data_IF_407753891454
#
_entry.id   IF_407753891454
#
_cell.length_a   1.000
_cell.length_b   1.000
_cell.length_c   1.000
_cell.angle_alpha   90.00
_cell.angle_beta   90.00
_cell.angle_gamma   90.00
#
_symmetry.space_group_name_H-M   'P 1'
#
loop_
_entity.id
_entity.type
_entity.pdbx_description
1 polymer ?
#
# COMPACT_ATOMS: atom_id res chain seq x y z
N UNK A 1 -3.16 -23.24 11.92
CA UNK A 1 -2.57 -23.40 10.44
C UNK A 1 -3.37 -23.36 9.22
N UNK A 2 -4.91 -23.43 9.26
CA UNK A 2 -5.41 -23.25 7.78
C UNK A 2 -5.30 -21.79 7.71
N UNK A 3 -5.71 -21.00 8.97
CA UNK A 3 -6.04 -19.60 8.84
C UNK A 3 -4.87 -18.45 7.96
N UNK A 4 -3.79 -18.81 8.77
CA UNK A 4 -2.28 -18.97 8.08
C UNK A 4 -2.13 -18.98 6.47
N UNK A 5 -2.93 -20.07 5.83
CA UNK A 5 -2.68 -20.19 4.77
C UNK A 5 -3.89 -18.74 3.97
N UNK A 6 -4.96 -18.98 4.81
CA UNK A 6 -6.22 -17.97 3.78
C UNK A 6 -5.29 -16.54 3.77
N UNK A 7 -4.57 -16.33 5.11
CA UNK A 7 -4.13 -15.14 5.01
C UNK A 7 -2.78 -14.78 3.95
N UNK A 8 -2.36 -15.81 4.04
CA UNK A 8 -1.11 -16.03 2.59
C UNK A 8 -2.17 -15.78 1.52
N UNK A 9 -2.91 -16.28 0.68
CA UNK A 9 -3.53 -16.71 -0.01
C UNK A 9 -4.36 -15.05 -0.69
N UNK A 10 -5.06 -14.73 0.64
CA UNK A 10 -5.53 -13.11 0.43
C UNK A 10 -4.00 -11.86 0.27
N UNK A 11 -3.17 -12.14 0.59
CA UNK A 11 -1.82 -11.62 0.13
C UNK A 11 -1.26 -11.37 -1.17
N UNK A 12 -1.04 -12.74 -1.97
CA UNK A 12 -0.62 -12.99 -2.81
C UNK A 12 -0.75 -11.71 -3.98
N UNK A 13 -1.59 -11.28 -4.47
CA UNK A 13 -1.38 -10.34 -5.15
C UNK A 13 -0.23 -8.98 -4.87
N UNK A 14 -0.66 -8.82 -3.36
CA UNK A 14 0.48 -7.54 -2.58
C UNK A 14 1.59 -8.34 -2.93
N UNK A 15 2.11 -9.65 -2.73
CA UNK A 15 3.12 -10.36 -2.94
C UNK A 15 3.65 -10.45 -4.39
N UNK A 16 2.85 -10.78 -5.38
CA UNK A 16 3.20 -10.97 -6.55
C UNK A 16 4.13 -9.71 -7.22
N UNK A 17 2.79 -8.17 -6.79
CA UNK A 17 3.78 -7.11 -7.15
C UNK A 17 4.91 -6.45 -6.24
N UNK A 18 5.28 -7.37 -4.79
CA UNK A 18 6.47 -7.72 -4.43
C UNK A 18 7.57 -8.04 -5.56
N UNK A 19 7.72 -9.35 -5.66
CA UNK A 19 8.21 -9.88 -6.89
C UNK A 19 8.96 -9.72 -8.22
N UNK A 20 7.23 -8.87 -8.72
CA UNK A 20 7.17 -7.81 -9.98
C UNK A 20 8.45 -6.17 -9.96
N UNK A 21 8.06 -6.10 -8.68
CA UNK A 21 9.14 -4.59 -8.36
C UNK A 21 10.35 -5.50 -8.04
N UNK A 22 10.85 -6.43 -7.06
CA UNK A 22 11.91 -6.87 -7.18
C UNK A 22 12.82 -7.35 -8.59
N UNK A 23 12.03 -7.89 -9.90
CA UNK A 23 12.48 -8.45 -10.72
C UNK A 23 13.07 -7.00 -11.60
N UNK A 24 12.21 -5.91 -11.65
CA UNK A 24 11.92 -5.00 -12.54
C UNK A 24 13.45 -4.10 -12.22
N UNK A 25 13.49 -3.59 -10.67
CA UNK A 25 14.15 -2.63 -9.77
C UNK A 25 15.31 -3.33 -8.89
N UNK A 26 15.27 -4.85 -8.86
CA UNK A 26 15.91 -4.91 -7.86
C UNK A 26 15.51 -4.72 -6.58
N UNK A 27 14.27 -4.82 -6.50
CA UNK A 27 13.61 -4.12 -4.90
C UNK A 27 13.40 -5.48 -4.21
N UNK A 28 13.68 -5.53 -3.05
CA UNK A 28 13.63 -6.79 -1.59
C UNK A 28 12.08 -6.90 -1.41
N UNK A 29 11.22 -8.12 -1.29
CA UNK A 29 10.04 -8.96 -1.30
C UNK A 29 10.27 -8.67 0.24
N UNK A 30 10.60 -9.87 1.53
CA UNK A 30 10.71 -9.61 2.79
C UNK A 30 12.59 -8.89 2.56
N UNK A 31 12.49 -7.92 3.62
CA UNK A 31 13.09 -6.93 3.75
C UNK A 31 13.57 -6.68 5.36
N UNK A 32 14.45 -6.53 5.50
CA UNK A 32 15.17 -5.87 7.30
C UNK A 32 14.82 -4.57 7.73
N UNK A 33 14.18 -4.20 9.06
CA UNK A 33 13.80 -2.66 9.12
C UNK A 33 14.74 -1.74 8.73
N UNK A 34 16.08 -2.05 9.00
CA UNK A 34 16.44 -1.13 8.76
C UNK A 34 17.38 -0.54 7.15
N UNK A 35 16.44 -1.30 6.17
CA UNK A 35 16.60 -1.07 4.74
C UNK A 35 15.33 -0.09 4.50
N UNK A 36 13.81 0.12 5.06
CA UNK A 36 13.36 1.16 4.70
C UNK A 36 13.44 2.18 6.31
N UNK A 37 14.06 1.77 7.29
CA UNK A 37 14.42 2.74 8.62
C UNK A 37 16.18 3.11 8.92
N UNK A 38 16.60 3.73 7.63
CA UNK A 38 17.98 3.41 7.50
C UNK A 38 18.75 4.44 9.03
N UNK A 39 17.98 5.69 8.98
CA UNK A 39 18.19 7.00 10.35
C UNK A 39 17.96 6.38 11.51
N UNK A 40 16.82 5.11 11.93
CA UNK A 40 16.83 4.64 12.71
C UNK A 40 17.64 3.72 13.69
N UNK A 41 18.36 3.78 14.35
CA UNK A 41 19.57 3.27 14.86
C UNK A 41 19.17 1.82 15.38
N UNK A 42 17.81 2.01 16.08
CA UNK A 42 17.02 1.32 16.95
C UNK A 42 17.16 -0.43 15.51
N UNK A 43 16.80 -0.17 14.31
CA UNK A 43 16.70 -1.37 13.36
C UNK A 43 17.73 -1.73 12.91
N UNK A 44 19.05 -1.35 12.60
CA UNK A 44 20.17 -2.05 12.19
C UNK A 44 20.47 -3.59 13.44
N UNK A 45 20.05 -3.90 14.07
CA UNK A 45 20.31 -5.13 15.09
C UNK A 45 18.89 -5.65 14.89
N UNK A 46 18.13 -4.93 14.32
CA UNK A 46 16.96 -5.83 14.42
C UNK A 46 16.83 -7.43 13.29
N UNK A 47 16.52 -8.53 13.62
CA UNK A 47 16.77 -9.51 12.90
C UNK A 47 15.40 -10.88 13.11
N UNK A 48 15.08 -10.28 14.25
CA UNK A 48 13.80 -11.18 14.70
C UNK A 48 12.61 -10.51 14.52
N UNK A 49 12.55 -9.67 12.89
CA UNK A 49 11.32 -8.79 12.10
C UNK A 49 11.60 -8.44 11.05
N UNK A 50 10.32 -8.51 10.33
CA UNK A 50 11.11 -8.38 8.83
C UNK A 50 9.93 -7.76 8.34
N UNK A 51 9.90 -6.95 7.37
CA UNK A 51 8.64 -6.64 6.26
C UNK A 51 8.75 -6.97 5.15
N UNK A 52 7.61 -7.12 4.67
CA UNK A 52 7.42 -7.50 3.40
C UNK A 52 6.60 -5.94 2.72
N UNK A 53 7.81 -5.87 1.58
CA UNK A 53 8.11 -4.65 0.92
C UNK A 53 8.35 -3.42 1.93
N UNK A 54 7.59 -2.41 1.79
CA UNK A 54 7.01 -1.03 3.00
C UNK A 54 6.70 -1.17 3.90
N UNK A 55 5.47 -1.61 4.02
CA UNK A 55 4.05 -1.64 4.12
C UNK A 55 3.50 -3.06 5.06
N UNK A 56 4.07 -3.98 5.38
CA UNK A 56 3.68 -4.71 6.14
C UNK A 56 5.04 -5.61 7.10
N UNK A 57 4.30 -5.43 8.55
CA UNK A 57 5.46 -5.79 9.91
C UNK A 57 5.12 -6.92 9.97
N UNK A 58 5.94 -8.35 10.04
CA UNK A 58 5.44 -9.16 10.66
C UNK A 58 6.35 -9.26 11.87
N UNK A 59 5.82 -9.99 12.51
CA UNK A 59 6.48 -9.90 14.41
C UNK A 59 6.41 -11.26 15.03
N UNK A 60 7.17 -12.45 14.60
CA UNK A 60 6.56 -13.85 14.92
C UNK A 60 6.93 -14.49 16.35
N UNK A 61 6.37 -14.73 17.24
CA UNK A 61 6.88 -15.33 18.28
C UNK A 61 7.72 -16.62 17.58
N UNK A 62 8.85 -16.76 18.38
CA UNK A 62 9.99 -17.48 17.81
C UNK A 62 10.53 -18.40 19.03
N UNK A 63 10.33 -17.96 20.11
CA UNK A 63 10.41 -18.78 21.62
C UNK A 63 9.57 -19.90 21.25
N UNK A 64 10.07 -21.28 21.87
CA UNK A 64 9.10 -22.58 22.31
C UNK A 64 8.15 -22.06 24.12
N UNK A 65 6.92 -22.04 23.94
CA UNK A 65 6.08 -22.15 25.30
C UNK A 65 5.94 -20.47 25.34
N UNK A 66 6.16 -19.40 24.59
CA UNK A 66 5.98 -18.06 25.17
C UNK A 66 4.79 -18.04 24.04
N UNK A 67 3.74 -17.10 24.19
CA UNK A 67 2.15 -16.50 24.17
C UNK A 67 2.37 -15.34 23.70
N UNK A 68 3.56 -14.71 23.77
CA UNK A 68 3.66 -13.01 23.45
C UNK A 68 5.36 -12.69 22.59
N UNK A 69 5.55 -11.34 22.39
CA UNK A 69 6.70 -11.27 21.65
C UNK A 69 6.40 -9.70 21.64
N UNK A 70 8.11 -9.07 21.99
CA UNK A 70 7.90 -7.82 22.26
C UNK A 70 8.60 -7.26 20.93
N UNK A 71 7.60 -6.64 19.73
CA UNK A 71 8.24 -6.40 18.83
C UNK A 71 8.65 -4.43 18.85
N UNK A 72 9.94 -4.30 18.17
CA UNK A 72 10.29 -2.77 17.53
C UNK A 72 9.53 -2.44 16.95
N UNK A 73 8.38 -1.45 17.04
CA UNK A 73 7.45 -0.31 15.91
C UNK A 73 8.27 0.76 15.37
N UNK A 74 8.55 1.07 14.66
CA UNK A 74 9.35 2.28 13.75
C UNK A 74 8.44 3.57 13.76
N UNK A 75 9.20 4.41 13.98
CA UNK A 75 8.29 5.83 13.87
C UNK A 75 6.87 5.84 12.83
N UNK A 76 5.90 6.16 13.16
CA UNK A 76 4.72 6.01 12.13
C UNK A 76 3.28 5.80 12.65
N UNK A 77 2.28 5.54 11.41
CA UNK A 77 0.83 5.25 11.94
C UNK A 77 0.90 3.67 11.71
N UNK A 78 0.98 2.54 12.14
CA UNK A 78 0.90 1.22 11.95
C UNK A 78 -0.62 0.64 12.84
N UNK A 79 -1.20 0.08 11.66
CA UNK A 79 -2.30 -0.76 11.59
C UNK A 79 -2.18 -2.11 11.98
N UNK A 80 -2.78 -2.82 12.98
CA UNK A 80 -2.87 -3.73 12.97
C UNK A 80 -3.59 -4.99 12.46
N UNK A 81 -2.75 -6.13 11.47
CA UNK A 81 -3.68 -6.47 10.36
C UNK A 81 -4.90 -7.85 10.74
N UNK A 82 -4.21 -8.10 12.17
CA UNK A 82 -5.83 -8.77 12.53
C UNK A 82 -6.92 -8.41 13.93
N UNK A 83 -6.68 -6.86 14.32
CA UNK A 83 -7.46 -6.45 15.58
C UNK A 83 -8.73 -6.09 14.96
N UNK A 84 -9.02 -6.10 13.55
CA UNK A 84 -10.91 -5.99 12.83
C UNK A 84 -11.44 -7.04 13.15
N UNK A 85 -11.41 -7.36 14.24
CA UNK A 85 -12.59 -8.19 14.71
C UNK A 85 -13.40 -7.63 15.13
N UNK A 86 -14.48 -7.51 13.96
CA UNK A 86 -15.72 -6.71 14.31
C UNK A 86 -15.78 -5.72 13.12
N UNK A 87 -14.96 -5.14 12.64
CA UNK A 87 -14.64 -3.50 12.22
C UNK A 87 -15.97 -3.72 10.68
N UNK A 88 -16.61 -4.94 10.76
CA UNK A 88 -17.40 -4.45 9.21
C UNK A 88 -18.93 -4.56 10.26
N UNK A 89 -18.77 -4.91 11.56
CA UNK A 89 -20.34 -4.91 12.30
C UNK A 89 -20.32 -3.43 13.08
N UNK A 90 -19.13 -2.90 13.32
CA UNK A 90 -18.82 -1.84 14.28
C UNK A 90 -18.75 -0.63 13.05
N UNK A 91 -18.47 -0.94 11.73
CA UNK A 91 -18.68 0.48 10.71
C UNK A 91 -17.12 0.64 10.64
N UNK A 92 -16.23 0.20 11.50
CA UNK A 92 -14.99 0.67 11.54
C UNK A 92 -14.25 0.41 10.16
N UNK A 93 -14.29 0.39 9.13
CA UNK A 93 -13.93 0.04 7.80
C UNK A 93 -13.98 0.77 6.59
N UNK A 94 -13.08 0.51 5.63
CA UNK A 94 -13.10 1.86 4.61
C UNK A 94 -13.13 0.94 3.22
N UNK A 95 -13.98 0.69 2.66
CA UNK A 95 -14.32 -0.05 1.57
C UNK A 95 -14.19 0.60 0.05
N UNK A 96 -13.26 0.89 -0.53
CA UNK A 96 -12.69 1.69 -1.80
C UNK A 96 -12.70 0.74 -3.22
N UNK A 97 -13.43 0.49 -3.96
CA UNK A 97 -12.78 0.03 -5.35
C UNK A 97 -12.26 0.94 -6.54
N UNK A 98 -11.19 0.10 -6.78
CA UNK A 98 -10.33 1.15 -7.66
C UNK A 98 -10.87 0.20 -9.38
N UNK A 99 -10.94 0.84 -10.01
CA UNK A 99 -11.43 0.52 -11.49
C UNK A 99 -10.28 0.90 -12.26
N UNK A 100 -9.75 0.45 -13.86
CA UNK A 100 -9.41 1.00 -14.63
C UNK A 100 -10.01 0.51 -16.05
N UNK A 101 -10.62 1.63 -16.75
CA UNK A 101 -11.76 1.27 -17.82
C UNK A 101 -10.60 2.54 -19.19
N UNK A 102 -10.60 1.74 -20.25
CA UNK A 102 -10.40 2.96 -21.54
C UNK A 102 -9.74 4.71 -20.63
N UNK A 103 -8.48 3.96 -20.55
CA UNK A 103 -7.53 5.14 -19.95
C UNK A 103 -8.39 6.11 -18.60
N UNK A 104 -9.33 5.99 -18.27
CA UNK A 104 -9.76 5.93 -16.78
C UNK A 104 -9.56 5.19 -15.65
N UNK A 105 -8.97 5.95 -14.56
CA UNK A 105 -9.08 5.34 -13.17
C UNK A 105 -9.84 6.04 -12.25
N UNK A 106 -10.69 5.39 -11.34
CA UNK A 106 -11.87 5.86 -10.94
C UNK A 106 -11.94 4.90 -9.66
N UNK A 107 -11.54 5.51 -8.45
CA UNK A 107 -11.62 5.24 -7.31
C UNK A 107 -13.27 5.41 -6.88
N UNK A 108 -14.03 4.08 -6.26
CA UNK A 108 -15.39 4.57 -5.92
C UNK A 108 -15.22 3.93 -4.03
N UNK A 109 -15.73 5.14 -3.34
CA UNK A 109 -15.94 4.97 -2.36
C UNK A 109 -17.38 4.12 -1.85
N UNK A 110 -17.35 2.59 -1.51
CA UNK A 110 -18.11 2.23 -0.96
C UNK A 110 -18.54 1.86 0.67
N UNK A 111 -17.77 2.23 0.88
CA UNK A 111 -17.65 2.51 2.86
C UNK A 111 -16.33 3.18 3.25
N UNK A 112 -16.80 4.38 4.34
CA UNK A 112 -15.47 4.78 4.54
C UNK A 112 -15.63 5.13 6.05
N UNK A 113 -14.72 4.82 7.11
CA UNK A 113 -14.43 5.08 8.57
C UNK A 113 -13.73 6.55 8.51
N UNK A 114 -14.11 6.70 9.97
CA UNK A 114 -13.64 8.19 10.25
C UNK A 114 -12.08 8.44 10.35
N UNK A 115 -11.42 7.32 10.48
CA UNK A 115 -10.00 7.07 10.15
C UNK A 115 -9.68 7.55 8.73
N UNK A 116 -10.30 7.16 7.71
CA UNK A 116 -9.80 7.23 6.24
C UNK A 116 -10.23 8.63 5.80
N UNK A 117 -11.07 9.75 6.47
CA UNK A 117 -10.88 11.22 6.35
C UNK A 117 -9.72 11.98 6.56
N UNK A 118 -9.07 11.26 7.61
CA UNK A 118 -7.75 12.06 7.79
C UNK A 118 -6.43 11.06 6.71
N UNK A 119 -6.71 10.22 6.01
CA UNK A 119 -5.69 10.26 5.16
C UNK A 119 -6.21 10.36 3.70
N UNK A 120 -5.10 10.73 3.12
CA UNK A 120 -4.89 11.79 1.77
C UNK A 120 -3.92 10.60 0.58
N UNK A 121 -4.65 11.07 -0.20
CA UNK A 121 -3.39 10.10 -1.51
C UNK A 121 -2.40 11.31 -1.71
N UNK A 122 -1.60 10.88 -1.92
CA UNK A 122 -0.58 11.97 -2.30
C UNK A 122 -0.01 12.13 -3.60
N UNK A 123 0.23 10.46 -4.47
CA UNK A 123 0.70 10.34 -5.51
C UNK A 123 0.33 8.98 -5.80
N UNK A 124 -0.62 8.98 -7.38
CA UNK A 124 -1.01 8.12 -8.12
C UNK A 124 0.02 7.85 -9.49
N UNK A 125 0.87 5.82 -9.66
CA UNK A 125 1.70 5.89 -10.37
C UNK A 125 0.87 4.89 -11.37
N UNK A 126 0.48 4.86 -12.75
CA UNK A 126 -0.24 3.66 -13.64
C UNK A 126 1.26 3.11 -14.49
N UNK A 127 1.18 1.88 -14.47
CA UNK A 127 2.09 1.36 -15.16
C UNK A 127 1.65 0.53 -16.14
N UNK A 128 2.28 0.58 -17.74
CA UNK A 128 2.06 0.23 -18.65
C UNK A 128 1.19 0.95 -19.60
N UNK A 129 0.80 2.19 -19.47
CA UNK A 129 0.46 3.03 -20.27
C UNK A 129 1.65 3.21 -21.45
N UNK A 130 0.76 2.74 -22.31
CA UNK A 130 1.62 2.60 -24.11
C UNK A 130 2.19 3.37 -24.66
N UNK A 131 1.03 4.56 -24.48
CA UNK A 131 1.56 5.83 -25.35
C UNK A 131 1.58 7.03 -24.14
N UNK A 132 2.31 7.87 -24.98
CA UNK A 132 2.54 8.83 -23.71
C UNK A 132 1.14 10.21 -23.62
N UNK A 133 0.72 10.19 -22.33
CA UNK A 133 -0.72 11.02 -22.56
C UNK A 133 -0.52 12.81 -22.75
N UNK A 134 -0.60 12.99 -23.82
CA UNK A 134 -1.21 14.30 -23.61
C UNK A 134 -0.92 15.37 -22.67
N UNK A 135 -1.99 14.79 -22.35
CA UNK A 135 -2.86 15.73 -20.85
C UNK A 135 -3.23 14.71 -19.73
N UNK A 136 -3.31 14.96 -18.54
CA UNK A 136 -3.71 14.25 -17.51
C UNK A 136 -5.04 15.00 -16.49
N UNK A 137 -5.96 14.50 -16.65
CA UNK A 137 -7.58 14.79 -16.29
C UNK A 137 -7.59 14.37 -14.20
N UNK A 138 -7.69 15.35 -13.36
CA UNK A 138 -8.24 14.75 -12.42
C UNK A 138 -9.29 15.44 -12.08
N UNK A 139 -10.68 14.79 -11.53
CA UNK A 139 -11.92 15.32 -12.24
C UNK A 139 -12.35 15.98 -13.05
N UNK A 140 -11.74 15.83 -14.17
CA UNK A 140 -12.07 16.78 -15.06
C UNK A 140 -10.88 18.14 -15.07
N UNK A 141 -10.16 18.09 -13.96
CA UNK A 141 -9.18 19.13 -14.19
C UNK A 141 -8.13 18.94 -14.28
N UNK A 142 -7.29 19.63 -15.25
CA UNK A 142 -5.79 19.43 -15.94
C UNK A 142 -4.75 19.31 -14.88
N UNK A 143 -4.10 18.27 -14.81
CA UNK A 143 -2.98 18.01 -13.53
C UNK A 143 -1.47 17.77 -14.03
N UNK A 144 -0.25 18.36 -13.70
CA UNK A 144 0.94 18.14 -14.27
C UNK A 144 1.27 16.66 -13.63
N UNK A 145 1.94 16.29 -14.88
CA UNK A 145 2.48 14.63 -14.63
C UNK A 145 3.73 14.55 -14.88
N UNK A 146 4.32 13.50 -14.51
CA UNK A 146 5.15 12.62 -15.25
C UNK A 146 5.30 11.71 -15.99
N UNK A 147 5.58 11.31 -16.99
CA UNK A 147 5.95 9.92 -18.24
C UNK A 147 7.32 9.58 -18.08
N UNK A 148 7.68 8.10 -17.59
CA UNK A 148 9.04 7.89 -18.15
C UNK A 148 9.16 6.89 -19.14
N UNK A 149 10.16 6.53 -19.75
CA UNK A 149 9.86 5.43 -20.65
C UNK A 149 10.01 4.18 -20.81
N UNK A 150 9.70 3.66 -19.51
CA UNK A 150 9.10 2.80 -19.07
C UNK A 150 7.89 2.53 -18.94
N UNK A 151 6.80 3.76 -19.04
CA UNK A 151 5.25 3.27 -19.83
C UNK A 151 5.08 3.50 -18.03
N UNK A 152 5.68 4.37 -17.25
CA UNK A 152 5.21 4.69 -16.38
C UNK A 152 4.26 6.44 -15.91
N UNK A 153 3.16 6.27 -15.90
CA UNK A 153 2.80 7.67 -15.72
C UNK A 153 2.34 8.02 -14.19
N UNK A 154 2.82 8.86 -13.43
CA UNK A 154 2.60 9.38 -12.60
C UNK A 154 2.51 10.69 -11.73
N UNK A 155 1.47 10.81 -11.38
CA UNK A 155 0.58 12.20 -10.90
C UNK A 155 0.65 12.49 -9.49
N UNK A 156 1.67 13.52 -9.19
CA UNK A 156 1.46 13.97 -7.54
C UNK A 156 0.47 15.04 -6.75
N UNK A 157 1.60 15.17 -6.06
CA UNK A 157 0.15 16.37 -5.14
C UNK A 157 -1.29 16.06 -5.37
N UNK A 158 -1.72 15.52 -5.52
CA UNK A 158 -3.24 14.97 -5.10
C UNK A 158 -4.24 15.45 -4.41
N UNK A 159 -4.03 15.31 -3.29
CA UNK A 159 -4.08 15.85 -2.04
C UNK A 159 -5.44 15.74 -1.39
N UNK A 160 -6.16 14.63 -1.94
CA UNK A 160 -7.10 14.14 -2.19
C UNK A 160 -7.53 13.09 -1.02
N UNK A 161 -8.50 13.64 -0.05
CA UNK A 161 -8.86 11.77 1.48
C UNK A 161 -9.01 10.92 0.42
N UNK A 162 -8.66 9.91 1.26
CA UNK A 162 -9.11 8.12 0.58
C UNK A 162 -10.70 7.98 0.83
N UNK A 163 -10.95 8.94 1.68
CA UNK A 163 -12.73 8.88 1.91
C UNK A 163 -13.97 9.33 0.88
N UNK A 164 -12.98 9.63 -0.41
CA UNK A 164 -13.91 10.32 -1.27
C UNK A 164 -13.16 10.13 -2.88
N UNK A 165 -14.32 9.55 -3.50
CA UNK A 165 -14.39 9.14 -4.64
C UNK A 165 -13.87 10.12 -5.71
N UNK A 166 -12.50 9.76 -6.75
CA UNK A 166 -12.13 10.45 -7.88
C UNK A 166 -11.93 9.90 -8.91
N UNK A 167 -11.71 10.42 -10.05
CA UNK A 167 -11.23 9.95 -11.13
C UNK A 167 -10.20 10.38 -11.93
N UNK A 168 -9.02 9.46 -12.49
CA UNK A 168 -8.10 10.03 -13.05
C UNK A 168 -7.89 9.69 -14.89
N UNK A 169 -8.28 10.50 -15.47
CA UNK A 169 -7.89 10.15 -16.81
C UNK A 169 -6.89 10.95 -17.28
N UNK A 170 -6.28 9.98 -18.65
CA UNK A 170 -5.32 10.52 -19.46
C UNK A 170 -5.24 9.96 -20.86
N UNK A 171 -5.29 10.87 -21.78
CA UNK A 171 -5.74 11.52 -23.07
C UNK A 171 -4.15 11.43 -23.85
#
# INVERSE_FOLDING_TARGET
MKDVLLTRYSLLPFLYTLFHRAHLQGDTVARPLFFEFPWDVATWELDRQFLWGRSLLVTPVLEPGVDSVTGYIPQGTWYDFYTSLDTFEKGNYSYVMFNVTQNIFTSTVLHASTEATKVTIGTLSIFGVQKPPSKVLLNGQEKPFSYLDNQVLTVSDLGMSLSQGFSLQWL
#
